data_IF_921918389900
#
_entry.id   IF_921918389900
#
_cell.length_a   1.000
_cell.length_b   1.000
_cell.length_c   1.000
_cell.angle_alpha   90.00
_cell.angle_beta   90.00
_cell.angle_gamma   90.00
#
_symmetry.space_group_name_H-M   'P 1'
#
loop_
_entity.id
_entity.type
_entity.pdbx_description
1 polymer ?
#
# COMPACT_ATOMS: atom_id res chain seq x y z
N UNK A 1 -3.96 -9.72 -12.51
CA UNK A 1 -4.51 -9.97 -10.70
C UNK A 1 -4.13 -8.48 -10.27
N UNK A 2 -5.35 -7.82 -10.12
CA UNK A 2 -5.31 -6.86 -9.41
C UNK A 2 -5.91 -6.91 -7.70
N UNK A 3 -4.87 -6.28 -6.66
CA UNK A 3 -5.37 -6.87 -5.16
C UNK A 3 -5.57 -5.20 -4.95
N UNK A 4 -6.80 -4.60 -4.97
CA UNK A 4 -6.99 -3.26 -4.82
C UNK A 4 -7.87 -3.13 -3.77
N UNK A 5 -8.48 -4.15 -2.97
CA UNK A 5 -9.80 -4.01 -2.19
C UNK A 5 -9.19 -3.39 -0.84
N UNK A 6 -9.86 -2.36 0.18
CA UNK A 6 -8.78 -2.33 1.05
C UNK A 6 -9.61 -1.08 1.78
N UNK A 7 -9.62 -1.39 3.22
CA UNK A 7 -9.85 0.02 3.83
C UNK A 7 -9.10 -0.24 5.06
N UNK A 8 -9.50 1.13 6.02
CA UNK A 8 -8.27 1.82 7.33
C UNK A 8 -9.51 1.88 8.41
N UNK A 9 -9.24 1.85 9.42
CA UNK A 9 -9.71 1.40 11.08
C UNK A 9 -8.65 2.93 12.03
N UNK A 10 -10.66 4.18 11.82
CA UNK A 10 -10.05 5.33 12.33
C UNK A 10 -10.11 4.90 14.00
N UNK A 11 -9.57 4.23 14.47
CA UNK A 11 -9.33 3.87 16.20
C UNK A 11 -7.74 3.59 15.96
N UNK A 12 -7.15 3.88 17.54
CA UNK A 12 -6.20 3.23 18.05
C UNK A 12 -6.85 1.52 18.40
N UNK A 13 -5.32 1.06 17.91
CA UNK A 13 -5.08 -0.28 18.01
C UNK A 13 -5.88 -0.97 19.16
N UNK A 14 -5.13 -0.01 20.77
CA UNK A 14 -6.04 -0.16 21.68
C UNK A 14 -7.37 0.14 22.14
N UNK A 15 -7.97 0.55 21.26
CA UNK A 15 -9.48 1.20 21.39
C UNK A 15 -9.95 0.52 20.20
N UNK A 16 -9.32 -0.41 19.63
CA UNK A 16 -10.09 -0.71 18.25
C UNK A 16 -10.98 -2.65 18.91
N UNK A 17 -11.55 -2.97 18.23
CA UNK A 17 -12.05 -4.04 18.28
C UNK A 17 -10.98 -4.89 17.35
N UNK A 18 -11.01 -6.06 17.97
CA UNK A 18 -10.14 -7.43 17.52
C UNK A 18 -10.48 -7.58 16.11
N UNK A 19 -11.85 -7.84 16.35
CA UNK A 19 -12.78 -8.20 14.99
C UNK A 19 -12.84 -6.82 13.71
N UNK A 20 -12.21 -6.06 14.32
CA UNK A 20 -12.43 -4.79 13.45
C UNK A 20 -10.90 -5.51 12.46
N UNK A 21 -9.81 -5.36 13.35
CA UNK A 21 -8.72 -5.69 13.34
C UNK A 21 -8.12 -7.09 12.74
N UNK A 22 -8.99 -7.98 12.69
CA UNK A 22 -8.60 -9.34 12.10
C UNK A 22 -9.17 -9.28 10.99
N UNK A 23 -10.29 -8.67 10.31
CA UNK A 23 -11.28 -8.04 8.99
C UNK A 23 -10.26 -7.42 8.33
N UNK A 24 -9.53 -6.34 8.76
CA UNK A 24 -8.50 -5.45 7.95
C UNK A 24 -7.42 -6.25 7.42
N UNK A 25 -6.90 -7.40 8.46
CA UNK A 25 -5.99 -8.44 8.21
C UNK A 25 -6.54 -9.33 7.20
N UNK A 26 -7.34 -9.66 7.06
CA UNK A 26 -7.74 -10.51 6.28
C UNK A 26 -7.60 -9.95 4.63
N UNK A 27 -8.19 -8.68 4.74
CA UNK A 27 -8.55 -7.97 2.94
C UNK A 27 -7.37 -7.52 2.93
N UNK A 28 -6.55 -7.34 3.60
CA UNK A 28 -5.15 -6.59 3.52
C UNK A 28 -4.11 -7.40 3.02
N UNK A 29 -3.50 -8.61 3.84
CA UNK A 29 -2.97 -9.48 3.75
C UNK A 29 -3.40 -11.16 3.59
N UNK A 30 -4.25 -11.80 4.08
CA UNK A 30 -5.13 -12.79 3.61
C UNK A 30 -5.24 -13.36 2.38
N UNK A 31 -6.48 -12.22 1.90
CA UNK A 31 -6.91 -12.13 0.68
C UNK A 31 -5.43 -12.08 -1.05
N UNK A 32 -5.06 -11.42 -0.66
CA UNK A 32 -4.33 -10.78 -1.52
C UNK A 32 -2.52 -11.82 -1.53
N UNK A 33 -2.54 -12.54 -0.72
CA UNK A 33 -1.69 -13.49 -0.55
C UNK A 33 -2.12 -15.05 -0.89
N UNK A 34 -3.37 -15.44 -0.77
CA UNK A 34 -4.18 -16.37 -1.27
C UNK A 34 -4.50 -16.24 -3.25
N UNK A 35 -4.73 -14.96 -3.01
CA UNK A 35 -5.03 -14.94 -4.59
C UNK A 35 -3.65 -14.68 -5.35
N UNK A 36 -2.66 -14.02 -5.01
CA UNK A 36 -1.07 -14.31 -5.92
C UNK A 36 -0.93 -15.71 -5.76
N UNK A 37 -0.92 -16.35 -4.49
CA UNK A 37 -0.93 -18.21 -4.58
C UNK A 37 -1.78 -19.33 -5.48
N UNK A 38 -2.80 -18.25 -5.74
CA UNK A 38 -3.55 -19.16 -6.67
C UNK A 38 -3.64 -18.98 -7.94
N UNK A 39 -3.31 -17.81 -8.38
CA UNK A 39 -2.78 -17.67 -9.68
C UNK A 39 -1.82 -18.19 -10.28
N UNK A 40 -0.47 -17.73 -9.75
CA UNK A 40 0.65 -17.82 -9.67
C UNK A 40 1.26 -19.22 -10.83
N UNK A 41 0.61 -20.39 -10.31
CA UNK A 41 1.02 -21.73 -10.97
C UNK A 41 0.51 -21.61 -12.52
N UNK A 42 -0.77 -21.18 -12.86
CA UNK A 42 -1.51 -20.79 -14.32
C UNK A 42 -0.60 -20.10 -15.43
N UNK A 43 -0.21 -18.50 -14.17
CA UNK A 43 1.04 -17.38 -14.84
C UNK A 43 2.33 -18.56 -15.09
N UNK A 44 3.17 -19.17 -14.06
CA UNK A 44 4.02 -20.03 -14.51
C UNK A 44 3.81 -20.81 -15.90
N UNK A 45 2.83 -22.02 -15.77
CA UNK A 45 2.97 -22.42 -16.79
C UNK A 45 2.77 -21.46 -18.47
N UNK A 46 2.21 -20.64 -18.43
CA UNK A 46 1.83 -19.86 -19.76
C UNK A 46 2.89 -18.36 -19.97
N UNK A 47 4.23 -18.96 -18.92
CA UNK A 47 5.01 -17.80 -18.74
C UNK A 47 4.71 -16.05 -19.15
N UNK A 48 3.69 -15.81 -18.62
CA UNK A 48 2.94 -14.66 -19.02
C UNK A 48 2.23 -14.17 -17.90
N UNK A 49 2.00 -12.90 -17.12
CA UNK A 49 1.43 -12.44 -16.15
C UNK A 49 1.59 -11.07 -15.34
N UNK A 50 0.60 -10.21 -14.74
CA UNK A 50 0.87 -9.17 -14.14
C UNK A 50 0.04 -9.12 -13.06
N UNK A 51 0.62 -9.20 -11.87
CA UNK A 51 0.01 -9.20 -10.49
C UNK A 51 0.78 -7.51 -9.97
N UNK A 52 -0.89 -6.94 -9.82
CA UNK A 52 -0.49 -5.00 -8.95
C UNK A 52 -0.76 -5.49 -7.77
N UNK A 53 -0.25 -5.09 -6.66
CA UNK A 53 -0.54 -4.97 -5.77
C UNK A 53 -0.86 -3.83 -5.02
N UNK A 54 -1.88 -2.80 -4.31
CA UNK A 54 -2.36 -1.81 -3.76
C UNK A 54 -1.78 -1.60 -2.39
N UNK A 55 -0.40 -1.37 -2.46
CA UNK A 55 -0.19 -1.41 -1.47
C UNK A 55 0.01 0.64 -0.88
N UNK A 56 0.71 0.82 -0.19
CA UNK A 56 0.66 2.29 0.25
C UNK A 56 2.35 3.26 0.83
N UNK A 57 2.48 4.48 0.92
CA UNK A 57 3.31 4.99 1.14
C UNK A 57 3.45 4.79 3.21
N UNK A 58 2.49 4.69 3.90
CA UNK A 58 1.86 4.10 4.85
C UNK A 58 2.73 3.13 5.28
N UNK A 59 3.32 2.06 4.50
CA UNK A 59 3.72 0.88 5.20
C UNK A 59 5.21 0.98 5.35
N UNK A 60 5.83 2.12 5.23
CA UNK A 60 7.14 2.71 5.35
C UNK A 60 7.24 3.62 6.98
N UNK A 61 5.72 3.88 7.33
CA UNK A 61 5.90 4.27 8.45
C UNK A 61 5.14 3.50 9.68
N UNK A 62 5.15 3.81 11.11
CA UNK A 62 4.89 3.38 12.15
C UNK A 62 3.27 3.82 12.63
N UNK A 63 2.29 3.16 11.70
CA UNK A 63 1.23 3.93 11.72
C UNK A 63 -0.26 2.73 11.90
N UNK A 64 0.47 1.59 12.54
CA UNK A 64 -0.67 0.50 13.44
C UNK A 64 -0.90 -0.51 12.09
N UNK A 65 -1.73 -1.17 12.34
CA UNK A 65 -2.04 -2.33 11.71
C UNK A 65 -2.26 -2.15 10.26
N UNK A 66 -2.81 -0.97 10.09
CA UNK A 66 -3.19 -0.75 8.15
C UNK A 66 -1.38 -0.51 7.67
N UNK A 67 -0.40 -0.02 8.12
CA UNK A 67 0.60 0.58 8.10
C UNK A 67 1.94 -0.80 8.19
N UNK A 68 1.10 -2.12 8.98
CA UNK A 68 1.95 -3.12 9.00
C UNK A 68 1.22 -4.27 7.91
N UNK A 69 0.22 -4.45 7.58
CA UNK A 69 -0.29 -5.05 6.72
C UNK A 69 -0.08 -4.43 4.82
N UNK A 70 0.47 -3.64 4.68
CA UNK A 70 0.78 -2.46 3.89
C UNK A 70 2.31 -2.86 3.46
N UNK A 71 3.04 -2.65 4.58
CA UNK A 71 4.53 -3.26 4.51
C UNK A 71 4.57 -4.68 4.15
N UNK A 72 3.76 -5.64 4.46
CA UNK A 72 3.57 -7.02 4.47
C UNK A 72 3.66 -7.00 3.15
N UNK A 73 2.23 -6.25 2.07
CA UNK A 73 2.32 -6.64 1.07
C UNK A 73 3.57 -5.85 0.25
N UNK A 74 3.98 -5.04 0.41
CA UNK A 74 5.18 -4.52 -0.29
C UNK A 74 6.37 -5.66 -0.45
N UNK A 75 6.77 -5.71 0.79
CA UNK A 75 7.51 -6.80 0.96
C UNK A 75 7.48 -8.06 0.23
N UNK A 76 6.44 -8.18 0.20
CA UNK A 76 5.82 -9.61 -0.60
C UNK A 76 6.01 -9.72 -2.14
N UNK A 77 5.43 -8.46 -2.30
CA UNK A 77 5.48 -8.37 -3.92
C UNK A 77 6.82 -8.52 -4.26
N UNK A 78 8.01 -7.36 -3.85
CA UNK A 78 9.42 -7.43 -3.92
C UNK A 78 9.59 -8.68 -3.82
N UNK A 79 10.18 -9.62 -3.01
CA UNK A 79 10.32 -10.66 -2.85
C UNK A 79 9.69 -11.45 -3.67
N UNK A 80 8.45 -11.72 -4.22
CA UNK A 80 8.15 -12.45 -5.47
C UNK A 80 8.29 -11.91 -6.81
N UNK A 81 8.55 -10.83 -7.06
CA UNK A 81 9.41 -10.03 -8.17
C UNK A 81 10.82 -10.29 -8.18
N UNK A 82 11.47 -10.56 -7.03
CA UNK A 82 13.29 -11.11 -7.31
C UNK A 82 12.91 -13.31 -7.54
N UNK A 83 11.69 -13.69 -6.92
CA UNK A 83 12.04 -15.12 -7.23
C UNK A 83 11.13 -15.42 -9.02
N UNK A 84 10.83 -14.16 -9.57
CA UNK A 84 10.09 -14.60 -10.64
C UNK A 84 11.01 -13.78 -11.70
N UNK A 85 12.52 -13.79 -11.47
CA UNK A 85 13.19 -13.10 -12.14
C UNK A 85 13.44 -14.33 -13.43
N UNK A 86 13.95 -13.50 -14.61
CA UNK A 86 13.94 -14.25 -16.09
C UNK A 86 12.72 -15.09 -16.69
N UNK A 87 11.54 -14.60 -15.78
CA UNK A 87 10.38 -15.09 -16.43
C UNK A 87 9.53 -14.17 -16.94
N UNK A 88 8.32 -14.14 -17.94
CA UNK A 88 7.62 -13.07 -18.33
C UNK A 88 6.26 -12.82 -17.28
N UNK A 89 6.70 -12.99 -15.96
CA UNK A 89 5.53 -12.68 -14.97
C UNK A 89 5.91 -11.15 -13.94
N UNK A 90 5.28 -10.31 -13.90
CA UNK A 90 5.62 -9.15 -13.35
C UNK A 90 4.45 -9.28 -11.99
N UNK A 91 5.10 -8.84 -10.91
CA UNK A 91 4.51 -8.98 -9.51
C UNK A 91 5.02 -7.27 -9.46
N UNK A 92 4.22 -6.74 -9.08
CA UNK A 92 4.13 -5.00 -8.61
C UNK A 92 3.28 -4.44 -7.44
N UNK A 93 4.06 -3.84 -6.85
CA UNK A 93 3.64 -3.37 -5.44
C UNK A 93 3.36 -2.20 -5.71
N UNK A 94 2.41 -1.21 -5.89
CA UNK A 94 1.41 0.36 -6.07
C UNK A 94 1.46 0.77 -4.81
N UNK A 95 2.72 1.53 -4.53
CA UNK A 95 2.71 2.40 -3.37
C UNK A 95 2.24 4.16 -3.30
N UNK A 96 0.69 3.95 -3.44
CA UNK A 96 0.17 5.54 -3.43
C UNK A 96 0.52 6.61 -2.38
N UNK A 97 0.55 7.68 -1.89
CA UNK A 97 0.29 8.67 -1.26
C UNK A 97 -1.61 9.12 -1.06
N UNK A 98 -1.63 10.05 -0.44
CA UNK A 98 -2.99 10.60 -0.56
C UNK A 98 -3.85 10.81 -1.79
N UNK A 99 -4.74 10.08 -2.10
CA UNK A 99 -5.07 9.77 -3.60
C UNK A 99 -6.78 9.85 -3.43
N UNK A 100 -7.37 11.00 -4.20
CA UNK A 100 -8.69 11.50 -4.42
C UNK A 100 -10.03 10.24 -4.27
N UNK A 101 -10.47 9.53 -3.25
CA UNK A 101 -10.76 8.61 -3.84
C UNK A 101 -12.33 8.27 -2.57
N UNK A 102 -12.72 7.49 -2.81
CA UNK A 102 -13.86 7.28 -1.23
C UNK A 102 -13.58 6.35 -0.48
N UNK A 103 -12.21 5.68 -0.35
CA UNK A 103 -11.03 5.25 0.62
C UNK A 103 -11.20 6.36 2.29
N UNK A 104 -10.81 7.74 1.80
CA UNK A 104 -10.34 8.36 3.19
C UNK A 104 -12.21 8.69 3.96
N UNK A 105 -13.10 8.53 2.49
CA UNK A 105 -14.65 9.10 3.34
C UNK A 105 -15.07 7.59 3.75
N UNK A 106 -14.80 6.59 3.51
CA UNK A 106 -15.21 5.31 3.82
C UNK A 106 -14.99 5.10 5.38
N UNK A 107 -13.29 5.34 5.49
CA UNK A 107 -12.67 5.40 6.45
C UNK A 107 -13.10 6.57 7.57
N UNK A 108 -14.24 7.23 7.24
CA UNK A 108 -14.29 8.33 7.80
C UNK A 108 -13.26 9.08 9.05
N UNK A 109 -11.89 9.64 7.55
CA UNK A 109 -11.12 10.03 8.33
C UNK A 109 -10.72 11.44 7.87
N UNK A 110 -10.31 12.24 8.98
CA UNK A 110 -10.90 14.00 8.75
C UNK A 110 -9.32 14.24 8.09
N UNK A 111 -9.56 14.72 6.87
CA UNK A 111 -8.32 14.82 6.08
C UNK A 111 -8.03 16.90 5.64
N UNK A 112 -8.93 17.38 6.24
CA UNK A 112 -9.09 18.86 5.94
C UNK A 112 -7.84 19.49 6.31
N UNK A 113 -6.58 19.00 6.87
CA UNK A 113 -5.80 19.70 7.16
C UNK A 113 -4.46 19.67 6.00
N UNK A 114 -4.67 18.97 5.11
CA UNK A 114 -3.83 18.42 4.00
C UNK A 114 -3.87 19.35 2.62
N UNK A 115 -2.63 20.50 2.40
CA UNK A 115 -2.88 20.90 0.94
C UNK A 115 -3.20 20.00 -0.13
N UNK A 116 -3.94 20.94 -0.90
CA UNK A 116 -4.38 20.16 -2.10
C UNK A 116 -2.51 19.70 -3.09
N UNK A 117 -1.38 20.05 -2.94
CA UNK A 117 -0.70 19.54 -3.60
C UNK A 117 -0.46 18.25 -3.16
N UNK A 118 -0.35 18.35 -2.07
CA UNK A 118 -0.62 16.51 -1.46
C UNK A 118 -1.41 15.34 -2.14
N UNK A 119 -2.61 15.49 -2.76
CA UNK A 119 -3.52 15.07 -3.16
C UNK A 119 -3.30 14.57 -4.55
N UNK A 120 -3.25 13.48 -5.01
CA UNK A 120 -3.02 12.73 -6.25
C UNK A 120 -4.35 12.43 -7.15
N UNK A 121 -4.75 12.40 -8.33
CA UNK A 121 -6.00 11.46 -8.70
C UNK A 121 -5.90 10.69 -9.17
N UNK A 122 -6.82 9.99 -8.74
CA UNK A 122 -6.87 8.17 -8.88
C UNK A 122 -6.43 7.92 -10.33
N UNK A 123 -7.17 8.38 -11.91
CA UNK A 123 -5.85 8.39 -12.90
C UNK A 123 -4.70 8.59 -12.82
N UNK A 124 -4.02 9.17 -12.65
CA UNK A 124 -2.73 9.66 -12.49
C UNK A 124 -2.04 8.16 -11.75
N UNK A 125 -2.59 8.17 -10.42
CA UNK A 125 -2.10 7.05 -9.69
C UNK A 125 -1.68 5.49 -10.61
N UNK A 126 -3.27 5.05 -11.36
CA UNK A 126 -3.65 4.32 -12.00
C UNK A 126 -2.14 4.26 -13.54
N UNK A 127 -2.36 5.24 -13.90
CA UNK A 127 -1.79 5.18 -15.25
C UNK A 127 0.06 5.25 -14.94
N UNK A 128 0.70 5.96 -13.80
CA UNK A 128 1.87 5.42 -13.30
C UNK A 128 1.95 3.98 -12.99
N UNK A 129 1.13 3.16 -12.14
CA UNK A 129 1.49 1.58 -12.06
C UNK A 129 1.14 1.09 -13.06
N UNK A 130 0.24 1.10 -13.98
CA UNK A 130 0.12 0.58 -15.09
C UNK A 130 1.52 0.90 -15.65
N UNK A 131 1.77 1.87 -16.15
CA UNK A 131 3.63 2.02 -17.05
C UNK A 131 4.22 1.05 -16.22
N UNK A 132 4.48 1.10 -14.96
CA UNK A 132 5.64 0.68 -14.52
C UNK A 132 5.62 -0.51 -14.35
N UNK A 133 4.50 -1.09 -14.03
CA UNK A 133 3.89 -2.80 -13.97
C UNK A 133 4.10 -3.40 -15.44
N UNK A 134 4.25 -2.69 -16.73
CA UNK A 134 4.55 -3.35 -18.00
C UNK A 134 5.74 -3.01 -18.06
N UNK A 135 6.56 -1.97 -17.30
CA UNK A 135 7.91 -2.05 -17.70
C UNK A 135 8.52 -2.97 -16.97
N UNK A 136 8.10 -3.86 -16.24
CA UNK A 136 8.71 -4.52 -15.16
C UNK A 136 9.63 -4.35 -13.99
N UNK A 137 8.84 -2.82 -13.33
CA UNK A 137 9.43 -2.99 -11.40
C UNK A 137 8.66 -3.29 -10.76
N UNK A 138 9.24 -3.74 -10.09
CA UNK A 138 8.85 -4.69 -8.53
C UNK A 138 7.47 -3.09 -8.23
N UNK A 139 7.95 -1.71 -8.15
CA UNK A 139 7.56 -0.99 -7.12
C UNK A 139 7.67 0.59 -7.57
N UNK A 140 6.43 1.07 -7.57
CA UNK A 140 5.83 2.60 -8.27
C UNK A 140 5.34 2.96 -6.88
N UNK A 141 6.09 4.60 -6.69
CA UNK A 141 5.30 5.76 -5.54
C UNK A 141 4.85 7.16 -6.50
N UNK A 142 4.06 6.98 -6.70
CA UNK A 142 3.50 8.01 -7.67
C UNK A 142 3.08 9.27 -6.80
N UNK A 143 3.56 10.85 -7.60
CA UNK A 143 3.71 11.83 -6.82
C UNK A 143 5.85 11.88 -6.53
N UNK A 144 6.31 12.85 -6.82
CA UNK A 144 7.33 13.64 -6.85
C UNK A 144 7.73 13.55 -5.43
N UNK A 145 6.44 13.98 -4.55
CA UNK A 145 7.09 14.28 -3.07
C UNK A 145 6.75 13.18 -1.92
N UNK A 146 5.54 11.89 -2.44
CA UNK A 146 5.75 10.79 -2.01
C UNK A 146 6.71 9.84 -2.39
N UNK A 147 7.92 9.83 -3.41
CA UNK A 147 9.34 9.65 -3.47
C UNK A 147 10.08 10.11 -2.72
N UNK A 148 9.69 11.25 -2.45
CA UNK A 148 11.16 11.33 -1.40
C UNK A 148 10.45 11.12 -0.37
N UNK A 149 9.36 11.33 0.08
CA UNK A 149 8.64 10.78 1.36
C UNK A 149 8.77 10.14 1.95
N UNK A 150 9.24 8.65 0.68
CA UNK A 150 8.95 7.33 1.08
C UNK A 150 10.48 7.36 1.32
N UNK A 151 11.88 7.65 0.58
CA UNK A 151 12.68 7.58 0.16
C UNK A 151 13.31 7.62 1.61
N UNK A 152 12.82 8.64 2.60
CA UNK A 152 13.17 9.69 4.16
C UNK A 152 12.91 8.17 5.07
N UNK A 153 11.49 8.16 4.65
CA UNK A 153 11.04 7.14 5.91
C UNK A 153 12.34 5.54 5.46
N UNK A 154 12.35 5.60 4.76
CA UNK A 154 13.26 3.78 4.42
C UNK A 154 14.70 4.52 5.18
N UNK A 155 15.26 5.54 5.11
CA UNK A 155 16.91 5.54 5.82
C UNK A 155 16.70 6.53 6.85
N UNK A 156 15.36 6.98 7.14
CA UNK A 156 15.72 7.57 8.28
C UNK A 156 15.77 6.87 9.91
N UNK A 157 16.37 7.38 10.56
CA UNK A 157 16.20 6.68 12.27
C UNK A 157 14.84 6.44 12.48
N UNK A 158 14.50 5.18 13.15
CA UNK A 158 13.49 4.38 13.30
C UNK A 158 12.49 5.24 14.51
N UNK A 159 13.14 6.45 15.58
CA UNK A 159 12.60 6.66 16.91
C UNK A 159 11.69 8.05 15.71
N UNK A 160 12.42 8.73 14.51
CA UNK A 160 11.89 9.87 14.10
C UNK A 160 10.59 8.81 13.27
N UNK A 161 10.56 8.40 12.51
CA UNK A 161 9.87 7.34 12.19
C UNK A 161 8.61 7.20 12.72
N UNK A 162 8.61 6.53 13.85
CA UNK A 162 7.53 6.14 14.62
C UNK A 162 7.08 7.48 15.26
N UNK A 163 7.69 8.83 15.20
CA UNK A 163 7.09 10.08 15.59
C UNK A 163 6.56 10.79 14.55
N UNK A 164 6.48 10.87 13.40
CA UNK A 164 6.07 10.80 12.19
C UNK A 164 4.42 10.20 12.07
N UNK A 165 4.79 8.71 12.25
CA UNK A 165 3.60 7.81 12.45
C UNK A 165 2.99 8.55 12.96
N UNK A 166 2.82 8.01 14.51
CA UNK A 166 2.14 8.63 15.53
C UNK A 166 1.35 9.76 14.97
N UNK A 167 2.19 10.65 14.83
CA UNK A 167 1.27 12.53 14.10
C UNK A 167 0.08 12.38 13.45
N UNK A 168 0.69 11.60 12.01
CA UNK A 168 -0.24 11.32 11.26
C UNK A 168 -1.72 10.79 11.44
N UNK A 169 -1.31 9.96 12.18
CA UNK A 169 -2.66 9.19 12.66
C UNK A 169 -3.34 9.65 13.84
N UNK A 170 -3.24 10.46 14.76
CA UNK A 170 -3.54 11.31 15.55
C UNK A 170 -4.10 12.71 14.92
N UNK A 171 -3.74 13.14 13.82
CA UNK A 171 -4.33 13.84 13.04
C UNK A 171 -5.62 13.66 12.38
N UNK A 172 -5.47 11.96 11.79
CA UNK A 172 -6.70 11.19 11.22
C UNK A 172 -7.68 10.89 12.19
N UNK A 173 -7.57 10.87 13.36
CA UNK A 173 -8.56 10.64 14.27
C UNK A 173 -9.24 11.85 15.22
N UNK A 174 -8.41 12.92 15.06
CA UNK A 174 -9.02 13.81 16.28
C UNK A 174 -10.69 14.22 15.77
N UNK A 175 -10.93 13.81 16.76
CA UNK A 175 -12.33 14.52 17.10
C UNK A 175 -13.72 14.33 16.40
#
# INVERSE_FOLDING_TARGET
LINNAGFGINKSFTNSDIAEEIALLDVLVTAPMRLMHAVLPRMKERNSGIIINVSSVAGWIAGGTYSAAKSYLTVLSESLHTELRGTNITVHALCPGFTRTEFHQRGKMKMGALPNSFWLTADRVVADAWKSALAGKALSVPGRQYKVLSFISRFAPRPLVRKVGMNVRVRQRNK
#
